data_IF_480872329440
#
_entry.id   IF_480872329440
#
_cell.length_a   1.000
_cell.length_b   1.000
_cell.length_c   1.000
_cell.angle_alpha   90.00
_cell.angle_beta   90.00
_cell.angle_gamma   90.00
#
_symmetry.space_group_name_H-M   'P 1'
#
loop_
_entity.id
_entity.type
_entity.pdbx_description
1 polymer ?
#
# COMPACT_ATOMS: atom_id res chain seq x y z
N UNK A 1 7.35 -1.34 -26.70
CA UNK A 1 7.54 0.46 -26.71
C UNK A 1 7.98 0.38 -25.33
N UNK A 2 9.11 1.74 -25.77
CA UNK A 2 9.72 2.19 -24.77
C UNK A 2 9.10 3.33 -24.03
N UNK A 3 9.15 2.99 -22.60
CA UNK A 3 7.77 4.56 -21.87
C UNK A 3 8.65 5.72 -22.18
N UNK A 4 7.23 6.15 -22.41
CA UNK A 4 7.77 7.46 -22.42
C UNK A 4 8.03 8.08 -20.95
N UNK A 5 9.01 8.92 -20.65
CA UNK A 5 9.49 9.65 -18.88
C UNK A 5 7.87 10.41 -18.82
N UNK A 6 7.27 9.92 -17.79
CA UNK A 6 5.98 10.37 -17.27
C UNK A 6 6.55 11.59 -16.86
N UNK A 7 5.54 12.72 -17.27
CA UNK A 7 6.06 14.30 -16.64
C UNK A 7 4.24 14.35 -15.45
N UNK A 8 4.46 14.90 -14.35
CA UNK A 8 3.59 15.80 -13.89
C UNK A 8 2.10 15.90 -15.00
N UNK A 9 2.26 16.87 -15.80
CA UNK A 9 1.60 16.64 -16.94
C UNK A 9 1.21 15.40 -18.21
N UNK A 10 1.38 14.12 -18.08
CA UNK A 10 1.08 13.14 -18.70
C UNK A 10 0.35 12.66 -17.60
N UNK A 11 0.00 12.34 -16.25
CA UNK A 11 -0.50 11.73 -15.77
C UNK A 11 -2.15 12.40 -15.59
N UNK A 12 -3.25 11.01 -15.58
CA UNK A 12 -4.51 11.02 -15.45
C UNK A 12 -5.03 12.36 -15.12
N UNK A 13 -6.44 12.72 -15.32
CA UNK A 13 -7.06 14.10 -14.42
C UNK A 13 -7.08 13.93 -13.23
N UNK A 14 -7.15 13.07 -12.76
CA UNK A 14 -7.39 12.11 -11.12
C UNK A 14 -6.49 12.97 -10.18
N UNK A 15 -5.48 11.76 -10.67
CA UNK A 15 -4.32 11.92 -10.45
C UNK A 15 -3.38 12.92 -10.14
N UNK A 16 -3.77 13.68 -11.10
CA UNK A 16 -3.17 15.54 -11.24
C UNK A 16 -3.82 15.93 -10.12
N UNK A 17 -4.74 15.88 -10.13
CA UNK A 17 -5.64 16.36 -8.73
C UNK A 17 -5.13 15.87 -7.31
N UNK A 18 -5.15 14.98 -6.89
CA UNK A 18 -4.13 13.90 -6.33
C UNK A 18 -3.10 14.71 -5.98
N UNK A 19 -2.34 14.56 -6.90
CA UNK A 19 -0.82 15.38 -6.44
C UNK A 19 -0.58 16.58 -6.31
N UNK A 20 -1.68 17.60 -6.86
CA UNK A 20 -1.60 18.80 -6.09
C UNK A 20 -2.01 19.19 -5.09
N UNK A 21 -3.02 18.57 -4.56
CA UNK A 21 -3.05 18.00 -2.87
C UNK A 21 -1.73 17.52 -1.46
N UNK A 22 -1.47 16.21 -2.81
CA UNK A 22 -0.40 15.21 -1.91
C UNK A 22 0.74 15.09 -2.54
N UNK A 23 1.47 16.38 -2.63
CA UNK A 23 2.52 16.28 -3.62
C UNK A 23 3.51 15.12 -3.41
N UNK A 24 3.60 14.67 -1.60
CA UNK A 24 4.55 13.78 -1.72
C UNK A 24 4.46 12.74 -1.98
N UNK A 25 3.09 12.25 -2.73
CA UNK A 25 2.93 10.83 -3.91
C UNK A 25 3.62 11.16 -5.30
N UNK A 26 4.40 12.10 -5.30
CA UNK A 26 5.04 12.29 -6.87
C UNK A 26 6.17 11.01 -7.09
N UNK A 27 7.04 10.69 -5.89
CA UNK A 27 7.69 9.89 -6.21
C UNK A 27 7.43 8.17 -6.73
N UNK A 28 6.13 8.17 -5.80
CA UNK A 28 5.19 6.87 -6.56
C UNK A 28 4.80 6.90 -8.11
N UNK A 29 4.29 8.14 -8.48
CA UNK A 29 3.14 8.12 -9.65
C UNK A 29 4.32 8.97 -11.13
N UNK A 30 5.51 9.19 -10.80
CA UNK A 30 6.31 9.83 -11.69
C UNK A 30 7.92 9.61 -11.46
N UNK A 31 7.82 8.60 -12.72
CA UNK A 31 9.49 8.11 -12.66
C UNK A 31 10.28 9.14 -12.85
N UNK A 32 11.28 9.19 -12.49
CA UNK A 32 12.42 9.81 -12.42
C UNK A 32 13.40 9.73 -13.79
N UNK A 33 14.53 10.15 -13.54
CA UNK A 33 15.63 10.22 -14.74
C UNK A 33 16.18 8.75 -14.93
N UNK A 34 16.61 8.45 -13.78
CA UNK A 34 17.15 6.94 -13.32
C UNK A 34 15.87 6.09 -13.12
N UNK A 35 14.67 6.25 -14.13
CA UNK A 35 13.86 5.11 -13.60
C UNK A 35 14.30 3.90 -14.29
N UNK A 36 13.86 2.74 -14.05
CA UNK A 36 13.79 1.15 -14.84
C UNK A 36 12.25 0.96 -14.03
N UNK A 37 12.24 0.53 -15.73
CA UNK A 37 10.39 -0.23 -15.92
C UNK A 37 10.62 -1.66 -15.34
N UNK A 38 9.48 -2.72 -14.95
CA UNK A 38 9.81 -3.47 -14.65
C UNK A 38 8.35 -4.27 -14.69
N UNK A 39 8.25 -5.72 -14.16
CA UNK A 39 6.96 -6.27 -13.99
C UNK A 39 6.89 -6.99 -13.06
N UNK A 40 5.85 -7.67 -12.14
CA UNK A 40 6.08 -8.27 -10.98
C UNK A 40 6.87 -9.45 -11.56
N UNK A 41 6.71 -10.22 -12.71
CA UNK A 41 7.23 -11.41 -13.31
C UNK A 41 8.84 -11.13 -13.64
N UNK A 42 9.08 -10.30 -13.90
CA UNK A 42 10.22 -9.85 -14.36
C UNK A 42 11.94 -9.68 -12.73
N UNK A 43 10.51 -8.63 -12.00
CA UNK A 43 11.13 -8.51 -10.27
C UNK A 43 11.62 -9.65 -9.63
N UNK A 44 10.41 -11.13 -9.95
CA UNK A 44 10.56 -12.47 -9.19
C UNK A 44 11.74 -12.76 -10.00
N UNK A 45 12.66 -12.87 -11.06
CA UNK A 45 13.59 -13.14 -11.53
C UNK A 45 14.43 -12.72 -10.26
N UNK A 46 15.46 -14.31 -10.06
CA UNK A 46 16.70 -14.39 -9.20
C UNK A 46 17.73 -13.00 -9.03
N UNK A 47 17.88 -12.89 -10.22
CA UNK A 47 18.66 -11.54 -10.34
C UNK A 47 18.46 -9.98 -10.22
N UNK A 48 17.30 -10.17 -10.65
CA UNK A 48 16.21 -8.90 -10.22
C UNK A 48 16.15 -8.89 -8.27
N UNK A 49 15.60 -10.04 -8.10
CA UNK A 49 15.16 -9.92 -6.82
C UNK A 49 17.00 -10.14 -5.68
N UNK A 50 17.88 -10.27 -6.17
CA UNK A 50 19.32 -10.05 -5.66
C UNK A 50 19.64 -8.71 -5.60
N UNK A 51 19.55 -7.78 -6.57
CA UNK A 51 19.17 -6.30 -6.49
C UNK A 51 18.24 -5.95 -5.37
N UNK A 52 17.08 -6.17 -5.19
CA UNK A 52 16.10 -5.84 -4.23
C UNK A 52 16.81 -5.86 -3.05
N UNK A 53 16.99 -7.29 -3.15
CA UNK A 53 17.54 -7.52 -1.45
C UNK A 53 18.71 -6.86 -1.19
N UNK A 54 19.69 -6.48 -1.43
CA UNK A 54 20.95 -6.07 -1.65
C UNK A 54 20.21 -4.21 -1.54
N UNK A 55 19.79 -3.35 -1.90
CA UNK A 55 18.79 -2.72 -1.79
C UNK A 55 18.04 -2.39 -0.82
N UNK A 56 17.72 -3.29 -0.21
CA UNK A 56 16.39 -3.16 0.92
C UNK A 56 17.47 -3.27 1.81
N UNK A 57 19.01 -4.26 2.15
CA UNK A 57 19.70 -4.10 3.16
C UNK A 57 20.62 -3.18 2.90
N UNK A 58 20.95 -2.09 2.39
CA UNK A 58 21.31 -1.04 1.80
C UNK A 58 20.56 0.18 2.81
N UNK A 59 19.44 -0.10 2.70
CA UNK A 59 18.63 1.36 2.91
C UNK A 59 17.51 0.99 4.32
N UNK A 60 17.59 -0.45 4.83
CA UNK A 60 17.41 -0.35 6.14
C UNK A 60 18.40 -1.33 6.65
N UNK A 61 19.63 -1.21 7.09
CA UNK A 61 20.71 -1.84 7.93
C UNK A 61 20.00 -2.67 9.19
N UNK A 62 19.35 -3.60 9.07
CA UNK A 62 18.80 -4.23 9.98
C UNK A 62 19.18 -5.44 10.25
N UNK A 63 20.64 -5.85 9.63
CA UNK A 63 21.15 -7.11 10.00
C UNK A 63 20.34 -8.71 9.60
N UNK A 64 19.53 -8.49 9.03
CA UNK A 64 18.46 -9.53 8.84
C UNK A 64 17.95 -9.39 7.19
N UNK A 65 18.06 -10.39 6.33
CA UNK A 65 16.84 -10.50 5.44
C UNK A 65 15.73 -10.47 5.14
N UNK A 66 14.87 -11.16 5.73
CA UNK A 66 13.71 -11.41 6.23
C UNK A 66 13.22 -9.77 6.42
N UNK A 67 13.90 -9.12 7.74
CA UNK A 67 13.41 -7.96 8.11
C UNK A 67 13.57 -7.04 7.48
N UNK A 68 14.77 -6.31 6.23
CA UNK A 68 14.35 -5.87 5.30
C UNK A 68 13.81 -5.86 4.30
N UNK A 69 13.28 -7.34 4.08
CA UNK A 69 12.15 -7.62 2.94
C UNK A 69 11.06 -7.57 3.54
N UNK A 70 10.69 -7.47 4.15
CA UNK A 70 9.58 -7.43 5.11
C UNK A 70 9.29 -5.89 5.06
N UNK A 71 10.16 -4.89 5.36
CA UNK A 71 10.45 -3.40 4.92
C UNK A 71 9.90 -2.84 3.75
N UNK A 72 11.07 -3.59 2.70
CA UNK A 72 10.75 -3.60 1.04
C UNK A 72 9.23 -3.73 0.21
N UNK A 73 8.44 -4.69 0.81
CA UNK A 73 7.99 -5.30 0.90
C UNK A 73 6.26 -4.08 1.33
N UNK A 74 6.30 -4.06 2.41
CA UNK A 74 5.86 -2.87 2.61
C UNK A 74 5.60 -2.11 1.83
N UNK A 75 6.70 -1.05 1.74
CA UNK A 75 7.29 0.35 0.63
C UNK A 75 6.43 0.12 -0.37
N UNK A 76 6.69 -1.45 -1.07
CA UNK A 76 6.11 -1.26 -2.35
C UNK A 76 4.67 -0.81 -2.63
N UNK A 77 4.13 -2.16 -1.39
CA UNK A 77 2.92 -1.74 -1.44
C UNK A 77 1.74 -0.43 -1.16
N UNK A 78 2.64 0.57 -0.18
CA UNK A 78 1.96 1.54 0.55
C UNK A 78 2.56 2.50 -1.03
N UNK A 79 3.26 2.63 -1.88
CA UNK A 79 3.31 3.07 -3.24
C UNK A 79 2.63 2.88 -4.33
N UNK A 80 1.80 1.85 -4.36
CA UNK A 80 1.21 1.21 -5.25
C UNK A 80 -0.72 2.00 -4.67
N UNK A 81 -0.21 0.79 -3.37
CA UNK A 81 -2.09 1.27 -3.09
C UNK A 81 -2.30 2.73 -2.64
N UNK A 82 -1.63 3.71 -1.80
CA UNK A 82 -2.21 5.02 -1.81
C UNK A 82 -2.61 5.74 -2.93
N UNK A 83 -1.82 6.21 -4.09
CA UNK A 83 -2.33 6.98 -4.45
C UNK A 83 -3.03 6.54 -5.55
N UNK A 84 -3.82 4.89 -5.96
CA UNK A 84 -4.57 4.32 -6.48
C UNK A 84 -5.99 4.91 -5.70
N UNK A 85 -5.60 3.85 -4.36
CA UNK A 85 -6.68 3.77 -3.29
C UNK A 85 -7.69 5.49 -2.93
N UNK A 86 -6.27 6.81 -2.71
CA UNK A 86 -7.07 7.86 -2.44
C UNK A 86 -8.03 8.41 -3.75
N UNK A 87 -7.64 7.84 -5.02
CA UNK A 87 -7.93 8.89 -6.16
C UNK A 87 -9.47 7.89 -6.30
N UNK A 88 -9.48 6.42 -5.88
CA UNK A 88 -10.53 5.56 -6.19
C UNK A 88 -12.28 6.34 -4.98
N UNK A 89 -11.36 6.78 -3.82
CA UNK A 89 -12.12 7.19 -2.39
C UNK A 89 -12.61 8.63 -2.95
N UNK A 90 -11.96 9.59 -3.86
CA UNK A 90 -12.40 11.15 -3.66
C UNK A 90 -12.89 10.97 -4.94
N UNK A 91 -13.08 10.21 -6.00
CA UNK A 91 -13.75 10.43 -7.49
C UNK A 91 -14.76 9.34 -7.44
N UNK A 92 -14.71 8.39 -6.51
CA UNK A 92 -15.71 7.02 -6.98
C UNK A 92 -15.56 6.46 -7.97
N UNK A 93 -13.97 6.26 -9.08
CA UNK A 93 -13.48 5.91 -10.09
C UNK A 93 -13.01 4.44 -9.88
N UNK A 94 -12.65 3.60 -10.40
CA UNK A 94 -11.57 2.51 -10.36
C UNK A 94 -10.54 2.56 -11.48
N UNK A 95 -9.29 2.31 -10.34
CA UNK A 95 -8.32 2.42 -11.29
C UNK A 95 -7.58 1.16 -10.90
N UNK A 96 -6.79 0.69 -12.45
CA UNK A 96 -6.20 -0.17 -12.75
C UNK A 96 -4.77 -0.95 -11.43
N UNK A 97 -5.66 -1.72 -11.14
CA UNK A 97 -4.22 -2.60 -10.30
C UNK A 97 -3.52 -3.51 -10.73
N UNK A 98 -3.70 -3.93 -12.28
CA UNK A 98 -2.58 -4.85 -12.94
C UNK A 98 -1.43 -4.09 -13.02
N UNK A 99 -0.49 -4.94 -11.99
CA UNK A 99 1.32 -4.52 -12.16
C UNK A 99 1.95 -4.99 -13.12
N UNK A 100 1.47 -6.03 -13.84
CA UNK A 100 1.84 -6.54 -15.21
C UNK A 100 2.07 -6.02 -16.54
N UNK A 101 1.43 -5.01 -16.67
CA UNK A 101 1.00 -4.19 -17.85
C UNK A 101 2.38 -3.20 -17.83
N UNK A 102 3.52 -3.59 -17.30
CA UNK A 102 4.55 -2.91 -17.39
C UNK A 102 5.28 -1.81 -17.11
N UNK A 103 4.40 -1.08 -16.31
CA UNK A 103 4.09 0.31 -15.34
C UNK A 103 5.06 0.53 -14.45
N UNK A 104 5.02 -0.67 -13.50
CA UNK A 104 5.88 -0.54 -12.19
C UNK A 104 7.43 -0.19 -13.14
N UNK A 105 8.03 0.81 -11.86
CA UNK A 105 9.31 1.57 -11.98
C UNK A 105 10.27 1.44 -10.69
N UNK A 106 11.50 1.17 -11.02
CA UNK A 106 12.64 1.31 -9.78
C UNK A 106 12.94 2.77 -10.16
N UNK A 107 13.42 3.40 -8.93
CA UNK A 107 14.34 4.50 -8.86
C UNK A 107 14.76 4.25 -7.61
N UNK A 108 16.27 5.08 -7.89
CA UNK A 108 17.24 5.54 -6.83
C UNK A 108 16.34 6.36 -6.43
N UNK A 109 16.73 6.09 -4.33
CA UNK A 109 16.57 6.71 -3.17
C UNK A 109 16.60 8.43 -3.42
N UNK A 110 18.13 9.11 -3.69
CA UNK A 110 19.29 9.90 -3.96
C UNK A 110 19.60 9.89 -5.59
N UNK A 111 19.14 11.15 -5.99
CA UNK A 111 19.46 11.73 -7.09
C UNK A 111 20.90 12.47 -6.99
N UNK A 112 21.02 12.88 -5.88
CA UNK A 112 22.71 13.30 -5.20
C UNK A 112 23.62 12.27 -5.29
N UNK A 113 23.76 10.88 -5.54
CA UNK A 113 24.43 10.39 -5.15
C UNK A 113 24.00 9.15 -6.87
N UNK A 114 24.40 10.34 -7.88
CA UNK A 114 24.68 9.26 -9.34
C UNK A 114 25.96 8.60 -9.82
N UNK A 115 25.96 7.73 -8.55
CA UNK A 115 26.93 6.77 -8.90
C UNK A 115 25.88 5.96 -10.23
N UNK A 116 26.77 5.23 -11.07
CA UNK A 116 25.71 4.41 -11.94
C UNK A 116 25.45 3.00 -11.30
N UNK A 117 26.06 2.66 -10.10
CA UNK A 117 25.65 1.58 -9.56
C UNK A 117 24.73 1.57 -8.23
N UNK A 118 24.11 2.91 -8.06
CA UNK A 118 23.43 3.04 -6.75
C UNK A 118 22.06 2.03 -6.77
N UNK A 119 21.56 1.34 -5.55
CA UNK A 119 19.87 0.69 -5.05
C UNK A 119 19.15 1.16 -5.96
N UNK A 120 18.49 0.48 -6.72
CA UNK A 120 17.17 0.56 -6.63
C UNK A 120 16.37 0.06 -5.40
N UNK A 121 15.69 1.35 -5.25
CA UNK A 121 14.91 1.27 -3.52
C UNK A 121 13.07 1.11 -3.72
N UNK A 122 13.00 2.96 -4.14
CA UNK A 122 11.72 3.22 -4.50
C UNK A 122 11.19 2.59 -5.71
N UNK A 123 10.24 1.92 -5.32
CA UNK A 123 9.36 1.41 -6.32
C UNK A 123 7.80 2.38 -6.58
N UNK A 124 7.74 2.37 -7.48
CA UNK A 124 6.39 3.44 -7.69
C UNK A 124 5.58 2.71 -9.15
N UNK A 125 4.53 3.38 -9.89
CA UNK A 125 3.69 2.92 -10.38
C UNK A 125 2.92 4.08 -11.41
N UNK A 126 3.45 3.65 -12.92
CA UNK A 126 2.91 5.02 -13.37
C UNK A 126 1.14 4.63 -13.90
N UNK A 127 -0.08 5.32 -13.54
CA UNK A 127 -1.45 5.11 -13.37
C UNK A 127 -1.46 5.40 -14.80
N UNK A 128 -2.71 4.69 -14.90
CA UNK A 128 -3.68 4.54 -16.24
C UNK A 128 -4.79 5.67 -16.19
N UNK A 129 -5.80 5.75 -17.01
CA UNK A 129 -6.59 6.66 -16.68
C UNK A 129 -8.06 5.44 -16.02
N UNK A 130 -8.32 5.68 -14.83
CA UNK A 130 -9.19 5.34 -13.89
C UNK A 130 -10.64 5.11 -14.74
N UNK A 131 -11.48 4.04 -14.60
CA UNK A 131 -12.99 3.80 -15.16
C UNK A 131 -14.00 4.44 -14.40
N UNK A 132 -14.63 4.65 -15.18
CA UNK A 132 -15.74 5.58 -14.07
C UNK A 132 -17.30 4.74 -14.33
N UNK A 133 -17.58 3.76 -13.81
CA UNK A 133 -18.86 3.18 -13.52
C UNK A 133 -20.29 3.85 -13.30
N UNK A 134 -21.43 3.43 -13.97
CA UNK A 134 -22.41 3.67 -14.26
C UNK A 134 -22.94 3.82 -12.79
N UNK A 135 -22.89 2.66 -11.60
CA UNK A 135 -23.72 2.66 -10.79
C UNK A 135 -22.34 2.61 -9.58
N UNK A 136 -23.04 2.18 -8.28
CA UNK A 136 -22.36 1.80 -7.16
C UNK A 136 -22.03 0.27 -7.39
N UNK A 137 -23.28 -0.67 -7.79
CA UNK A 137 -23.08 -1.84 -7.66
C UNK A 137 -22.07 -2.44 -8.76
N UNK A 138 -21.78 -1.48 -9.92
CA UNK A 138 -20.99 -1.91 -10.92
C UNK A 138 -19.46 -1.01 -10.18
N UNK A 139 -19.08 -0.47 -9.74
CA UNK A 139 -18.03 0.08 -8.83
C UNK A 139 -17.67 -0.70 -7.68
N UNK A 140 -18.47 -1.55 -7.12
CA UNK A 140 -18.10 -2.68 -6.53
C UNK A 140 -17.50 -3.49 -6.55
N UNK A 141 -18.29 -3.91 -8.32
CA UNK A 141 -18.15 -5.52 -8.65
C UNK A 141 -16.53 -4.97 -9.80
N UNK A 142 -16.32 -3.68 -10.11
CA UNK A 142 -14.82 -3.51 -10.59
C UNK A 142 -14.00 -3.63 -9.73
N UNK A 143 -14.22 -3.28 -8.51
CA UNK A 143 -13.19 -3.14 -7.07
C UNK A 143 -13.28 -4.42 -6.83
N UNK A 144 -13.94 -5.36 -6.53
CA UNK A 144 -13.47 -7.11 -6.55
C UNK A 144 -12.61 -7.36 -7.56
N UNK A 145 -13.13 -7.23 -9.33
CA UNK A 145 -12.23 -7.53 -10.15
C UNK A 145 -10.83 -6.86 -9.93
N UNK A 146 -10.52 -5.69 -9.30
CA UNK A 146 -8.94 -5.44 -9.16
C UNK A 146 -8.55 -5.59 -8.36
N UNK A 147 -9.16 -6.25 -6.99
CA UNK A 147 -8.31 -7.00 -6.22
C UNK A 147 -8.27 -8.39 -6.76
N UNK A 148 -8.92 -9.14 -7.61
CA UNK A 148 -8.21 -10.35 -8.16
C UNK A 148 -7.02 -9.91 -8.89
N UNK A 149 -7.55 -9.24 -9.89
CA UNK A 149 -6.58 -8.70 -10.51
C UNK A 149 -4.59 -8.32 -10.18
N UNK A 150 -4.41 -7.71 -8.99
CA UNK A 150 -3.94 -6.96 -8.06
C UNK A 150 -3.34 -8.19 -7.03
N UNK A 151 -4.09 -9.38 -6.57
CA UNK A 151 -3.37 -10.83 -6.09
C UNK A 151 -3.28 -11.82 -7.25
N UNK A 152 -3.40 -11.97 -8.22
CA UNK A 152 -2.36 -12.18 -9.21
C UNK A 152 -1.32 -11.59 -9.71
N UNK A 153 -0.85 -10.20 -9.86
CA UNK A 153 0.21 -9.65 -9.94
C UNK A 153 1.03 -9.53 -9.21
N UNK A 154 0.63 -10.12 -7.63
CA UNK A 154 1.34 -10.21 -6.33
C UNK A 154 2.27 -11.38 -6.58
N UNK A 155 1.14 -12.34 -6.47
CA UNK A 155 1.88 -13.75 -6.56
C UNK A 155 2.59 -14.06 -7.14
N UNK A 156 3.44 -13.50 -8.07
CA UNK A 156 5.17 -14.05 -7.99
C UNK A 156 5.80 -13.77 -7.65
N UNK A 157 5.73 -12.63 -6.39
CA UNK A 157 6.92 -11.49 -5.94
C UNK A 157 6.66 -12.61 -4.45
N UNK A 158 5.53 -12.73 -4.24
CA UNK A 158 4.97 -13.84 -2.91
C UNK A 158 5.84 -14.98 -2.62
N UNK A 159 6.24 -15.71 -4.17
CA UNK A 159 6.52 -16.86 -4.13
C UNK A 159 7.67 -16.67 -4.37
N UNK A 160 8.70 -15.46 -4.78
CA UNK A 160 9.98 -15.20 -4.61
C UNK A 160 10.84 -15.02 -3.59
N UNK A 161 9.74 -13.92 -2.72
CA UNK A 161 10.16 -13.49 -1.58
C UNK A 161 10.00 -15.02 -0.62
N UNK A 162 9.65 -15.80 -1.33
CA UNK A 162 9.30 -17.26 -0.31
C UNK A 162 10.75 -17.90 -0.46
N UNK A 163 10.96 -17.52 -1.55
CA UNK A 163 11.98 -18.80 -1.92
C UNK A 163 13.50 -18.29 -1.63
N UNK A 164 14.23 -16.94 -1.87
CA UNK A 164 14.93 -15.97 -1.66
C UNK A 164 14.99 -15.27 -0.19
N UNK A 165 14.03 -15.00 0.46
CA UNK A 165 14.08 -14.56 2.10
C UNK A 165 13.58 -15.22 3.17
N UNK A 166 13.02 -16.20 2.74
CA UNK A 166 11.82 -17.26 3.51
C UNK A 166 11.15 -16.27 4.22
N UNK A 167 10.59 -15.56 3.80
CA UNK A 167 9.39 -14.99 4.07
C UNK A 167 7.78 -15.83 4.00
N UNK A 168 7.16 -15.97 4.79
CA UNK A 168 5.80 -17.15 4.58
C UNK A 168 4.87 -16.21 4.17
N UNK A 169 4.15 -16.87 3.13
CA UNK A 169 3.24 -16.65 2.31
C UNK A 169 1.87 -15.14 3.26
N UNK A 170 1.43 -15.71 4.54
CA UNK A 170 0.52 -15.51 5.21
C UNK A 170 0.81 -14.13 5.78
N UNK A 171 2.01 -13.46 6.42
CA UNK A 171 2.58 -12.21 6.16
C UNK A 171 2.57 -11.76 5.25
N UNK A 172 3.00 -11.68 3.94
CA UNK A 172 2.84 -11.07 2.77
C UNK A 172 1.73 -10.96 2.66
N UNK A 173 0.45 -11.71 2.59
CA UNK A 173 -0.80 -11.06 2.31
C UNK A 173 -1.62 -10.37 3.14
N UNK A 174 -0.83 -10.70 5.25
CA UNK A 174 -1.34 -9.69 5.72
C UNK A 174 -1.19 -8.00 5.53
N UNK A 175 0.19 -8.48 4.98
CA UNK A 175 0.89 -7.01 4.60
C UNK A 175 -0.10 -5.82 3.67
N UNK A 176 -0.72 -7.35 2.60
CA UNK A 176 -1.35 -6.53 1.44
C UNK A 176 -2.95 -6.34 1.99
N UNK A 177 -3.30 -6.88 2.59
CA UNK A 177 -4.53 -6.41 3.88
C UNK A 177 -4.56 -5.01 4.39
N UNK A 178 -3.36 -4.72 5.39
CA UNK A 178 -3.16 -3.58 5.84
C UNK A 178 -3.37 -2.24 4.68
N UNK A 179 -2.13 -2.64 3.90
CA UNK A 179 -1.93 -1.61 2.79
C UNK A 179 -3.16 -1.09 2.36
N UNK A 180 -4.08 -2.06 2.08
CA UNK A 180 -5.64 -1.52 1.35
C UNK A 180 -6.40 -0.95 2.49
N UNK A 181 -6.34 -1.31 3.21
CA UNK A 181 -7.76 -1.08 4.33
C UNK A 181 -6.41 0.30 5.05
N UNK A 182 -5.58 0.78 5.14
CA UNK A 182 -5.08 2.04 6.02
C UNK A 182 -4.93 3.04 4.79
N UNK A 183 -4.98 2.66 3.56
CA UNK A 183 -4.85 3.58 2.81
C UNK A 183 -6.41 3.96 2.28
N UNK A 184 -7.25 3.09 2.25
CA UNK A 184 -8.66 3.31 2.30
C UNK A 184 -9.16 4.52 3.55
N UNK A 185 -8.74 4.34 4.68
CA UNK A 185 -9.26 4.80 6.06
C UNK A 185 -8.73 6.10 5.92
N UNK A 186 -7.15 6.20 5.37
CA UNK A 186 -6.33 7.80 4.87
C UNK A 186 -7.40 8.54 4.05
N UNK A 187 -7.87 7.91 2.63
CA UNK A 187 -8.30 8.68 2.03
C UNK A 187 -9.51 9.01 2.74
N UNK A 188 -10.81 7.73 2.44
CA UNK A 188 -12.15 8.48 3.70
C UNK A 188 -11.94 9.27 4.70
N UNK A 189 -10.93 9.42 5.18
CA UNK A 189 -10.96 10.49 6.23
C UNK A 189 -10.20 12.28 6.30
N UNK A 190 -9.37 11.95 5.16
CA UNK A 190 -9.49 13.30 4.18
C UNK A 190 -10.70 13.62 3.32
N UNK A 191 -11.51 12.61 2.67
CA UNK A 191 -12.73 13.24 2.11
C UNK A 191 -13.69 13.19 2.69
N UNK A 192 -13.84 12.97 4.16
CA UNK A 192 -15.30 12.89 5.04
C UNK A 192 -15.84 11.32 4.30
N UNK A 193 -15.75 10.23 4.08
CA UNK A 193 -16.17 9.38 2.83
C UNK A 193 -15.80 8.38 3.77
N UNK A 194 -16.09 8.26 5.31
CA UNK A 194 -16.31 6.93 5.45
C UNK A 194 -16.85 5.53 5.04
N UNK A 195 -17.62 5.52 4.92
CA UNK A 195 -18.60 4.67 4.18
C UNK A 195 -17.94 3.92 2.74
N UNK A 196 -17.56 5.02 2.46
CA UNK A 196 -17.19 4.57 0.70
C UNK A 196 -15.55 3.88 1.02
N UNK A 197 -14.69 4.23 1.84
CA UNK A 197 -13.56 3.56 2.28
C UNK A 197 -13.14 2.49 2.54
N UNK A 198 -14.25 2.39 3.59
CA UNK A 198 -14.38 0.98 4.43
C UNK A 198 -15.44 0.01 2.90
N UNK A 199 -16.27 0.43 2.22
CA UNK A 199 -17.09 -0.56 1.04
C UNK A 199 -15.82 -0.74 0.22
N UNK A 200 -14.85 -0.21 -0.08
CA UNK A 200 -13.96 -0.25 -1.34
C UNK A 200 -13.00 -0.99 -1.22
N UNK A 201 -12.53 -1.15 0.72
CA UNK A 201 -11.45 -1.56 1.08
C UNK A 201 -11.90 -3.46 1.24
N UNK A 202 -13.37 -3.23 1.59
CA UNK A 202 -14.01 -4.80 1.32
C UNK A 202 -14.19 -5.29 0.07
N UNK A 203 -14.41 -4.25 -0.88
CA UNK A 203 -14.86 -4.94 -1.84
C UNK A 203 -12.83 -5.69 -2.56
N UNK A 204 -11.71 -4.63 -2.41
CA UNK A 204 -10.77 -4.95 -3.42
C UNK A 204 -10.26 -5.96 -2.40
N UNK A 205 -10.45 -6.24 -1.30
CA UNK A 205 -9.50 -7.55 -0.07
C UNK A 205 -11.14 -8.65 -0.30
N UNK A 206 -12.45 -9.15 -0.62
CA UNK A 206 -13.17 -9.73 -1.61
C UNK A 206 -12.44 -10.18 -2.97
N UNK A 207 -11.90 -9.51 -3.63
CA UNK A 207 -11.48 -9.86 -4.96
C UNK A 207 -10.36 -10.59 -3.90
N UNK A 208 -9.19 -10.31 -3.73
CA UNK A 208 -7.75 -10.86 -3.24
C UNK A 208 -8.00 -11.80 -2.78
N UNK A 209 -9.24 -11.87 -1.61
CA UNK A 209 -9.69 -13.00 -1.05
C UNK A 209 -10.05 -14.27 -1.79
N UNK A 210 -10.72 -13.97 -3.14
CA UNK A 210 -11.24 -14.94 -4.34
C UNK A 210 -9.90 -15.65 -4.92
N UNK A 211 -9.34 -14.65 -5.12
CA UNK A 211 -7.78 -15.49 -5.86
C UNK A 211 -7.02 -16.13 -4.98
N UNK A 212 -6.72 -16.21 -2.98
CA UNK A 212 -5.13 -16.48 -3.24
C UNK A 212 -5.78 -17.05 -1.83
N UNK A 213 -7.10 -16.74 -1.50
CA UNK A 213 -8.19 -18.04 -0.36
C UNK A 213 -7.96 -17.39 0.60
N UNK A 214 -9.29 -17.29 1.63
CA UNK A 214 -9.52 -16.80 2.59
C UNK A 214 -9.00 -16.79 3.92
N UNK A 215 -7.84 -18.62 4.04
CA UNK A 215 -7.09 -18.66 4.88
C UNK A 215 -5.83 -17.82 4.84
N UNK A 216 -5.45 -16.91 4.02
CA UNK A 216 -4.09 -16.08 3.84
C UNK A 216 -4.61 -14.71 4.23
N UNK A 217 -5.76 -14.14 3.42
CA UNK A 217 -6.24 -13.10 3.58
C UNK A 217 -7.31 -12.86 4.70
N UNK A 218 -7.14 -12.00 5.71
CA UNK A 218 -8.24 -11.75 6.89
C UNK A 218 -9.08 -10.64 6.56
N UNK A 219 -10.09 -10.84 7.38
CA UNK A 219 -11.23 -9.49 7.07
C UNK A 219 -10.09 -7.65 7.84
N UNK A 220 -10.13 -6.69 7.28
CA UNK A 220 -9.48 -5.41 7.97
C UNK A 220 -10.27 -5.38 9.49
N UNK A 221 -9.58 -5.13 10.57
CA UNK A 221 -9.83 -4.55 11.73
C UNK A 221 -10.31 -3.12 11.74
N UNK A 222 -11.31 -2.45 11.30
CA UNK A 222 -11.33 -0.55 11.59
C UNK A 222 -12.53 -0.54 12.75
N UNK A 223 -11.15 0.42 13.40
CA UNK A 223 -11.10 1.52 14.65
C UNK A 223 -11.98 2.69 14.38
N UNK A 224 -12.79 3.06 15.53
CA UNK A 224 -13.14 4.77 15.33
C UNK A 224 -12.53 5.25 16.25
N UNK A 225 -11.63 6.39 16.21
CA UNK A 225 -10.77 7.07 17.00
C UNK A 225 -10.91 8.17 17.84
N UNK A 226 -11.97 8.06 18.49
CA UNK A 226 -12.58 9.77 19.28
C UNK A 226 -11.29 10.39 20.16
N UNK A 227 -11.79 11.38 20.64
CA UNK A 227 -10.82 12.21 21.54
C UNK A 227 -10.64 11.08 22.54
N UNK A 228 -11.37 10.51 22.95
CA UNK A 228 -11.38 9.75 24.48
C UNK A 228 -11.05 8.24 24.08
N UNK A 229 -11.39 7.53 23.34
CA UNK A 229 -11.78 6.39 23.56
C UNK A 229 -11.07 5.75 22.08
N UNK A 230 -11.08 4.44 22.13
CA UNK A 230 -11.14 3.59 20.58
C UNK A 230 -11.68 2.63 20.63
N UNK A 231 -12.85 2.73 19.34
CA UNK A 231 -13.61 2.04 19.49
C UNK A 231 -13.66 0.90 18.04
N UNK A 232 -14.11 -0.14 17.98
CA UNK A 232 -14.37 -1.53 17.43
C UNK A 232 -15.16 -1.02 16.05
N UNK A 233 -15.09 -0.77 15.04
CA UNK A 233 -16.32 -0.30 14.30
C UNK A 233 -16.72 -1.83 13.75
N UNK A 234 -18.25 -1.75 14.49
CA UNK A 234 -19.25 -3.15 13.88
C UNK A 234 -19.86 -2.92 12.52
N UNK A 235 -19.20 -3.09 11.27
CA UNK A 235 -20.07 -2.58 9.77
C UNK A 235 -21.73 -3.55 9.97
N UNK A 236 -22.10 -3.59 10.66
CA UNK A 236 -23.64 -4.45 10.68
C UNK A 236 -24.24 -3.60 11.70
N UNK A 237 -24.26 -2.85 12.46
CA UNK A 237 -24.83 -1.85 13.69
C UNK A 237 -24.49 -0.60 13.46
N UNK A 238 -23.40 -0.29 13.60
CA UNK A 238 -23.12 1.09 13.52
C UNK A 238 -23.01 2.58 13.14
N UNK A 239 -23.72 3.34 12.75
CA UNK A 239 -23.63 4.46 11.97
C UNK A 239 -22.17 5.03 11.19
N UNK A 240 -21.75 4.66 10.13
CA UNK A 240 -20.69 4.86 9.48
C UNK A 240 -20.33 6.32 8.78
N UNK A 241 -21.51 6.91 9.01
CA UNK A 241 -21.54 8.22 8.80
C UNK A 241 -20.80 9.05 10.46
N UNK A 242 -21.02 8.33 11.54
CA UNK A 242 -20.98 8.71 12.85
C UNK A 242 -19.62 8.92 13.11
N UNK A 243 -18.33 8.03 12.34
CA UNK A 243 -17.44 7.83 12.26
C UNK A 243 -16.44 9.19 12.70
N UNK A 244 -15.86 9.47 13.74
CA UNK A 244 -14.85 10.37 13.87
C UNK A 244 -13.62 10.19 13.06
N UNK A 245 -12.84 9.06 12.91
CA UNK A 245 -11.87 8.74 12.77
C UNK A 245 -11.50 7.70 12.45
N UNK A 246 -11.49 6.96 11.09
CA UNK A 246 -11.23 5.78 10.58
C UNK A 246 -9.95 5.74 11.10
N UNK A 247 -9.46 4.22 12.02
CA UNK A 247 -8.20 3.68 11.75
C UNK A 247 -8.33 2.31 11.52
N UNK A 248 -7.08 1.41 11.17
CA UNK A 248 -7.21 0.21 10.97
C UNK A 248 -6.14 -0.33 11.91
N UNK A 249 -6.52 -1.44 13.06
CA UNK A 249 -6.07 -2.22 13.47
C UNK A 249 -4.59 -3.07 12.91
N UNK A 250 -4.13 -2.81 12.46
CA UNK A 250 -2.56 -4.09 11.80
C UNK A 250 -2.76 -4.92 12.20
N UNK A 251 -2.58 -5.96 10.89
CA UNK A 251 -2.09 -7.35 11.58
C UNK A 251 -0.51 -7.74 11.09
N UNK A 252 -0.04 -6.89 10.43
CA UNK A 252 1.34 -7.46 9.61
C UNK A 252 2.15 -6.50 10.56
N UNK A 253 3.28 -7.06 10.59
CA UNK A 253 4.45 -6.30 11.36
C UNK A 253 5.56 -6.17 9.86
N UNK A 254 5.77 -5.06 9.88
CA UNK A 254 6.87 -3.64 8.80
C UNK A 254 8.43 -4.78 9.41
N UNK A 255 8.50 -4.87 10.54
CA UNK A 255 9.47 -5.38 11.07
C UNK A 255 10.73 -3.44 11.51
N UNK A 256 10.30 -2.68 11.16
CA UNK A 256 11.15 -1.52 11.15
C UNK A 256 11.78 -1.02 12.27
N UNK A 257 11.23 -1.90 13.74
CA UNK A 257 11.88 -1.58 14.87
C UNK A 257 13.33 -2.22 14.87
N UNK A 258 13.47 -3.21 14.11
CA UNK A 258 14.63 -3.59 13.95
C UNK A 258 15.60 -2.72 13.68
N UNK A 259 15.34 -1.80 13.12
CA UNK A 259 16.32 -0.76 12.58
C UNK A 259 17.35 0.03 13.63
N UNK A 260 18.23 0.71 13.99
CA UNK A 260 18.65 1.13 14.85
C UNK A 260 18.17 2.47 15.02
N UNK A 261 18.15 2.93 16.02
CA UNK A 261 17.64 4.62 16.40
C UNK A 261 15.99 4.51 16.38
N UNK A 262 15.29 3.36 16.15
CA UNK A 262 13.72 3.39 15.44
C UNK A 262 13.37 2.29 16.75
N UNK A 263 11.89 2.98 17.12
CA UNK A 263 11.15 2.56 18.50
C UNK A 263 10.11 1.44 17.35
N UNK A 264 9.22 0.61 17.97
CA UNK A 264 8.25 0.05 17.54
C UNK A 264 7.45 1.18 17.43
N UNK A 265 6.61 0.97 16.15
CA UNK A 265 5.41 2.30 15.68
C UNK A 265 4.55 1.97 16.55
N UNK A 266 3.65 3.05 16.14
CA UNK A 266 2.17 2.89 17.12
C UNK A 266 0.94 1.68 16.79
N UNK A 267 1.42 1.38 15.25
CA UNK A 267 0.74 -0.06 14.90
C UNK A 267 1.47 -1.16 15.31
N UNK A 268 2.72 -1.12 15.58
CA UNK A 268 3.32 -2.29 15.86
C UNK A 268 2.70 -3.79 16.72
N UNK A 269 2.53 -5.02 15.75
CA UNK A 269 1.85 -5.96 16.47
C UNK A 269 2.30 -6.74 17.60
N UNK A 270 3.76 -6.19 17.69
CA UNK A 270 4.46 -6.45 19.51
C UNK A 270 4.50 -5.32 20.30
N UNK A 271 3.75 -4.63 20.71
CA UNK A 271 2.93 -3.67 21.39
C UNK A 271 1.90 -4.24 21.91
N UNK A 272 2.08 -4.63 23.23
CA UNK A 272 0.52 -4.75 24.15
C UNK A 272 -1.12 -3.84 23.36
N UNK A 273 -2.48 -4.48 23.33
CA UNK A 273 -3.24 -4.15 23.17
C UNK A 273 -3.45 -2.24 23.50
N UNK A 274 -2.82 -2.34 25.16
CA UNK A 274 -2.93 -1.81 26.08
C UNK A 274 -1.94 0.09 25.49
N UNK A 275 -0.65 -0.19 25.44
CA UNK A 275 0.57 0.34 24.54
C UNK A 275 -0.11 1.15 22.73
N UNK A 276 -0.47 0.16 22.07
CA UNK A 276 -1.45 0.56 21.00
C UNK A 276 -2.40 1.98 21.50
N UNK A 277 -3.33 1.59 22.32
CA UNK A 277 -3.98 2.66 22.46
C UNK A 277 -3.93 3.70 23.02
N UNK A 278 -2.82 3.89 23.68
CA UNK A 278 -2.46 4.79 24.89
C UNK A 278 -1.32 5.74 23.30
N UNK A 279 -0.82 4.98 22.07
CA UNK A 279 0.21 5.55 21.56
C UNK A 279 -0.69 6.09 20.37
N UNK A 280 -1.92 6.10 20.02
CA UNK A 280 -2.97 5.90 18.85
C UNK A 280 -4.13 7.32 19.49
N UNK A 281 -4.11 7.29 21.00
CA UNK A 281 -4.46 8.57 21.30
C UNK A 281 -3.98 9.84 21.38
N UNK A 282 -2.69 9.15 21.88
CA UNK A 282 -1.29 10.53 21.94
C UNK A 282 -1.28 11.10 20.42
N UNK A 283 -1.55 9.96 19.38
CA UNK A 283 -1.22 10.05 18.22
C UNK A 283 -2.37 11.50 17.32
N UNK A 284 -3.53 11.14 17.83
CA UNK A 284 -4.79 11.72 17.64
C UNK A 284 -4.44 12.86 18.16
N UNK A 285 -4.62 12.93 19.96
CA UNK A 285 -4.34 14.56 20.30
C UNK A 285 -3.03 15.35 19.25
N UNK A 286 -2.01 14.70 18.18
CA UNK A 286 -1.25 16.33 17.49
C UNK A 286 -1.80 16.71 16.46
N UNK A 287 -2.74 15.88 15.71
CA UNK A 287 -3.22 16.08 14.64
C UNK A 287 -4.54 17.52 14.86
N UNK A 288 -4.67 17.85 15.87
CA UNK A 288 -5.41 18.94 16.66
C UNK A 288 -5.40 19.81 17.45
#
# INVERSE_FOLDING_TARGET
MSPQSATPSSLPGAYRRLLSESPWLAESLIPGESAEFTTPQAMAERAVMDRIVAAAGRRFPMGNITFEMHMWWFTLLAAVCKPAIAVMVEEEVVCDLDLSQGRLFFQSADDDDAQADAPWFWCGLVPTEPTHPASHEEWLTALRHQGQVFATSLSPLVTALGEGAGLKPAPLWAHVTDAIADAAAGAANNSFAVPTGIALAQALLAGVKAEVGEKLVRDPRFINVTDDEILAVDLAHDDLDAIEHLAVRRMSCCMIYHHAGTNKCVSCPHKTPAEKDEDLLRYRAQLF
#
